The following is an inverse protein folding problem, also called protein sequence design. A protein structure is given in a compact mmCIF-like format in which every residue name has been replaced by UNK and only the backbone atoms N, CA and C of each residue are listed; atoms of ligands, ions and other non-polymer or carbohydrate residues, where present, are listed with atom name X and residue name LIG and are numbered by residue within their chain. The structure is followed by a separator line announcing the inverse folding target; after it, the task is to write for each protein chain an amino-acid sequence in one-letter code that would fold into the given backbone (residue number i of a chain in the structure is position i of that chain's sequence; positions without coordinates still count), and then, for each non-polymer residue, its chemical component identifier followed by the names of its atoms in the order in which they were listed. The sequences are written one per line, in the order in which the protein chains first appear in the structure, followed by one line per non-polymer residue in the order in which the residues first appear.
data_IF_436422850736
#
_entry.id   IF_436422850736
#
_cell.length_a   1.000
_cell.length_b   1.000
_cell.length_c   1.000
_cell.angle_alpha   90.00
_cell.angle_beta   90.00
_cell.angle_gamma   90.00
#
_symmetry.space_group_name_H-M   'P 1'
#
loop_
_entity.id
_entity.type
_entity.pdbx_description
1 polymer ?
#
# COMPACT_ATOMS: atom_id res chain seq x y z
N UNK A 1 0.62 4.43 9.75
CA UNK A 1 0.18 3.44 8.98
C UNK A 1 1.55 2.59 9.49
N UNK A 2 1.03 1.47 10.56
CA UNK A 2 1.79 -0.10 11.81
C UNK A 2 1.55 -0.99 10.14
N UNK A 3 2.60 -2.23 10.75
CA UNK A 3 2.31 -3.11 10.14
C UNK A 3 1.60 -3.77 9.98
N UNK A 4 0.93 -3.76 10.92
CA UNK A 4 -0.71 -4.39 10.95
C UNK A 4 -1.81 -3.86 10.04
N UNK A 5 -1.91 -2.57 10.16
CA UNK A 5 -2.89 -1.99 8.96
C UNK A 5 -2.40 -2.02 8.23
N UNK A 6 -1.34 -2.40 7.44
CA UNK A 6 -0.60 -2.80 6.08
C UNK A 6 -1.37 -4.35 5.35
N UNK A 7 -0.98 -5.23 6.96
CA UNK A 7 -1.08 -6.32 6.17
C UNK A 7 -2.81 -6.43 6.11
N UNK A 8 -3.63 -5.30 6.97
CA UNK A 8 -5.16 -5.71 6.60
C UNK A 8 -5.27 -5.24 5.56
N UNK A 9 -5.15 -3.79 4.77
CA UNK A 9 -4.47 -3.43 3.52
C UNK A 9 -4.40 -4.58 2.50
N UNK A 10 -3.61 -5.33 2.26
CA UNK A 10 -3.17 -6.70 1.61
C UNK A 10 -4.31 -7.71 1.49
N UNK A 11 -4.52 -7.71 3.11
CA UNK A 11 -5.53 -9.20 2.86
C UNK A 11 -6.94 -8.59 2.43
N UNK A 12 -7.23 -7.04 2.27
CA UNK A 12 -8.58 -6.45 2.21
C UNK A 12 -8.55 -6.37 0.09
N UNK A 13 -7.40 -6.57 -0.02
CA UNK A 13 -7.14 -6.96 -1.45
C UNK A 13 -7.20 -8.27 -2.18
N UNK A 14 -7.17 -9.10 -1.26
CA UNK A 14 -7.17 -10.72 -1.42
C UNK A 14 -5.45 -11.29 -1.40
N UNK A 15 -4.40 -10.66 -1.10
CA UNK A 15 -3.28 -10.87 -0.97
C UNK A 15 -2.75 -11.38 1.03
N UNK A 16 -2.45 -12.31 0.50
CA UNK A 16 -1.68 -12.75 2.20
C UNK A 16 -1.25 -11.89 2.68
N UNK A 17 -1.08 -11.33 3.66
CA UNK A 17 0.17 -10.62 4.24
C UNK A 17 1.05 -11.56 4.17
N UNK A 18 2.62 -10.93 4.00
CA UNK A 18 3.56 -11.48 4.73
C UNK A 18 3.62 -12.07 6.36
N UNK A 19 3.92 -13.52 6.51
CA UNK A 19 4.17 -13.54 8.00
C UNK A 19 5.71 -13.15 8.49
N UNK A 20 6.43 -12.32 7.89
CA UNK A 20 7.57 -12.13 8.20
C UNK A 20 7.88 -10.72 7.45
N UNK A 21 7.52 -9.23 8.39
CA UNK A 21 7.60 -7.89 8.46
C UNK A 21 8.62 -7.66 6.60
N UNK A 22 9.84 -7.94 7.15
CA UNK A 22 11.12 -8.26 5.91
C UNK A 22 10.25 -8.31 4.58
N UNK A 23 9.59 -8.80 4.23
CA UNK A 23 8.99 -9.34 2.91
C UNK A 23 7.62 -7.95 2.49
N UNK A 24 7.97 -6.64 2.95
CA UNK A 24 7.04 -5.76 3.06
C UNK A 24 7.93 -4.35 2.25
N UNK A 25 9.21 -5.27 1.76
CA UNK A 25 10.38 -4.41 0.94
C UNK A 25 10.30 -5.37 -0.30
N UNK A 26 9.69 -6.33 -0.40
CA UNK A 26 9.38 -7.08 -1.91
C UNK A 26 8.26 -6.07 -2.41
N UNK A 27 8.52 -6.06 -3.86
CA UNK A 27 7.36 -5.46 -4.79
C UNK A 27 6.45 -6.15 -4.73
N UNK A 28 5.37 -5.36 -5.36
CA UNK A 28 3.69 -6.23 -5.90
C UNK A 28 3.82 -6.71 -6.68
N UNK A 29 4.57 -7.20 -7.69
CA UNK A 29 5.15 -8.03 -8.39
C UNK A 29 5.15 -9.36 -7.91
N UNK A 30 6.53 -9.02 -7.11
CA UNK A 30 6.80 -10.61 -6.62
C UNK A 30 6.04 -10.86 -4.94
N UNK A 31 5.00 -9.71 -4.72
CA UNK A 31 4.13 -10.28 -3.72
C UNK A 31 2.99 -10.99 -4.77
N UNK A 32 2.77 -11.12 -5.66
CA UNK A 32 1.41 -11.42 -6.64
C UNK A 32 -0.16 -10.59 -6.07
N UNK A 33 0.48 -9.65 -6.39
CA UNK A 33 -0.64 -7.94 -6.21
C UNK A 33 -0.39 -7.51 -7.64
N UNK A 34 -1.75 -7.84 -8.39
CA UNK A 34 -1.90 -7.49 -10.02
C UNK A 34 -2.43 -6.29 -9.70
N UNK A 35 -2.46 -5.22 -10.76
CA UNK A 35 -3.16 -4.18 -10.80
C UNK A 35 -4.85 -3.78 -10.21
N UNK A 36 -5.07 -4.79 -10.72
CA UNK A 36 -6.76 -4.71 -9.85
C UNK A 36 -6.68 -4.59 -8.72
N UNK A 37 -5.77 -5.52 -7.89
CA UNK A 37 -5.62 -5.10 -6.46
C UNK A 37 -4.58 -3.85 -6.01
N UNK A 38 -4.13 -3.26 -6.91
CA UNK A 38 -3.33 -2.27 -7.01
C UNK A 38 -4.31 -1.22 -6.42
N UNK A 39 -5.05 -0.98 -8.29
CA UNK A 39 -6.10 -0.06 -7.89
C UNK A 39 -7.24 -0.07 -6.39
N UNK A 40 -7.39 -0.80 -6.25
CA UNK A 40 -8.34 -1.18 -5.08
C UNK A 40 -7.59 -0.79 -3.76
N UNK A 41 -6.30 -1.07 -3.89
CA UNK A 41 -5.25 -0.71 -2.35
C UNK A 41 -5.21 1.38 -2.57
N UNK A 42 -4.93 1.61 -4.09
CA UNK A 42 -5.46 3.30 -3.81
C UNK A 42 -6.59 3.76 -3.31
N UNK A 43 -7.95 3.04 -3.79
CA UNK A 43 -9.24 3.55 -3.52
C UNK A 43 -9.18 3.30 -2.29
N UNK A 44 -8.97 2.02 -0.99
CA UNK A 44 -8.53 2.34 -0.15
C UNK A 44 -7.97 3.25 0.89
N UNK A 45 -7.10 3.47 0.28
CA UNK A 45 -5.99 4.58 1.14
C UNK A 45 -6.46 5.88 1.19
N UNK A 46 -7.34 6.13 -0.26
CA UNK A 46 -7.61 7.56 -0.49
C UNK A 46 -8.97 7.83 0.66
N UNK A 47 -9.59 6.59 0.52
CA UNK A 47 -11.15 6.60 1.73
C UNK A 47 -10.65 6.57 3.16
N UNK A 48 -9.38 5.93 3.53
CA UNK A 48 -8.92 5.80 4.81
C UNK A 48 -7.96 7.06 5.25
N UNK A 49 -7.28 7.73 3.87
CA UNK A 49 -6.53 8.71 5.07
C UNK A 49 -6.65 9.83 3.90
N UNK A 50 -7.38 9.96 2.77
CA UNK A 50 -7.45 10.96 2.13
C UNK A 50 -6.19 11.45 1.00
N UNK A 51 -6.24 9.90 0.75
CA UNK A 51 -4.19 10.24 -0.15
C UNK A 51 -4.80 9.07 -1.30
N UNK A 52 -5.19 10.25 -2.56
CA UNK A 52 -4.80 9.26 -3.58
C UNK A 52 -3.72 8.66 -3.95
N UNK A 53 -3.26 7.74 -4.65
CA UNK A 53 -1.93 7.15 -4.85
C UNK A 53 -2.23 6.34 -6.16
N UNK A 54 -3.12 6.38 -7.21
CA UNK A 54 -3.67 5.56 -8.25
C UNK A 54 -2.36 5.23 -9.34
N UNK A 55 -2.11 6.58 -9.71
CA UNK A 55 -0.67 6.72 -10.70
C UNK A 55 0.27 6.46 -10.25
N UNK A 56 0.25 6.54 -8.31
CA UNK A 56 1.71 6.16 -8.21
C UNK A 56 2.02 4.37 -7.91
N UNK A 57 1.14 3.76 -7.46
CA UNK A 57 1.13 2.21 -7.27
C UNK A 57 1.73 1.85 -8.91
N UNK A 58 2.69 1.06 -8.82
CA UNK A 58 3.07 0.51 -9.73
C UNK A 58 3.54 -1.03 -9.44
N UNK A 59 3.42 -2.08 -10.28
CA UNK A 59 4.29 -3.70 -9.89
C UNK A 59 5.63 -3.28 -9.06
N UNK A 60 6.29 -2.34 -9.39
CA UNK A 60 7.72 -2.02 -8.62
C UNK A 60 8.16 -1.76 -7.37
N UNK A 61 6.39 -1.12 -7.08
CA UNK A 61 6.30 -0.61 -5.87
C UNK A 61 6.62 -1.36 -4.30
N UNK A 62 6.73 -1.54 -3.26
CA UNK A 62 6.77 -2.04 -2.26
C UNK A 62 5.89 -1.57 -1.21
N UNK A 63 4.98 -2.47 -0.58
CA UNK A 63 3.98 -2.16 0.68
C UNK A 63 5.25 -0.75 1.40
N UNK A 64 6.31 -0.95 1.85
CA UNK A 64 7.00 -0.06 2.75
C UNK A 64 7.05 1.34 2.23
N UNK A 65 7.52 1.22 0.59
CA UNK A 65 7.13 2.29 -0.11
C UNK A 65 6.33 3.43 -0.47
N UNK A 66 5.13 2.60 -0.85
CA UNK A 66 3.68 2.69 -0.38
C UNK A 66 3.29 3.52 1.00
N UNK A 67 3.25 2.70 2.06
CA UNK A 67 3.84 3.45 3.38
C UNK A 67 4.10 5.17 3.89
N UNK A 68 5.77 5.13 3.46
CA UNK A 68 6.34 6.09 3.30
C UNK A 68 5.42 7.08 2.49
N UNK A 69 5.06 6.82 1.41
CA UNK A 69 4.46 8.29 0.29
C UNK A 69 2.67 7.99 1.22
N UNK A 70 1.83 7.17 1.72
CA UNK A 70 0.79 8.13 2.41
C UNK A 70 1.17 8.65 3.44
N UNK A 71 2.72 8.66 4.54
CA UNK A 71 3.20 9.25 5.17
C UNK A 71 3.35 10.76 5.04
N UNK A 72 3.90 10.26 4.14
CA UNK A 72 4.47 12.15 3.05
C UNK A 72 3.26 12.70 2.86
N UNK A 73 2.05 11.89 2.02
CA UNK A 73 1.41 13.08 1.69
C UNK A 73 0.24 13.31 2.82
N UNK A 74 0.44 12.97 3.75
CA UNK A 74 -0.75 13.22 5.14
C UNK A 74 0.05 14.61 5.95
N UNK A 75 1.21 14.55 5.75
CA UNK A 75 1.97 15.51 6.26
C UNK A 75 1.81 16.88 5.77
N UNK A 76 1.96 16.50 4.24
CA UNK A 76 1.84 17.52 3.05
C UNK A 76 0.43 18.63 3.38
N UNK A 77 -0.64 17.39 3.46
CA UNK A 77 -1.75 17.83 3.59
C UNK A 77 -2.39 18.53 4.62
N UNK A 78 -1.36 18.95 5.60
CA UNK A 78 -1.71 19.46 6.87
C UNK A 78 -1.13 20.89 7.23
N UNK A 79 -0.91 21.52 6.06
CA UNK A 79 0.00 22.88 6.30
C UNK A 79 -1.35 23.62 5.21
#
# INVERSE_FOLDING_TARGET
MTDAELAELLLAVGVEPPANPELFDKSFDDLGIESLAQAELASRLDDRYGVDLEEWLEPETTPNEMRRQVAEKMKASTV
#
